data_IF_235301072632
#
_entry.id   IF_235301072632
#
_cell.length_a   1.000
_cell.length_b   1.000
_cell.length_c   1.000
_cell.angle_alpha   90.00
_cell.angle_beta   90.00
_cell.angle_gamma   90.00
#
_symmetry.space_group_name_H-M   'P 1'
#
loop_
_entity.id
_entity.type
_entity.pdbx_description
1 polymer ?
#
# COMPACT_ATOMS: atom_id res chain seq x y z
N UNK A 1 25.60 31.23 0.88
CA UNK A 1 26.01 32.20 2.08
C UNK A 1 27.26 33.31 1.57
N UNK A 2 28.47 32.32 1.63
CA UNK A 2 29.39 32.98 1.32
C UNK A 2 29.43 34.30 -0.09
N UNK A 3 29.56 33.51 -1.09
CA UNK A 3 29.28 34.99 -2.33
C UNK A 3 28.28 36.37 -1.96
N UNK A 4 27.28 36.12 -0.84
CA UNK A 4 26.50 37.14 -0.33
C UNK A 4 27.48 38.19 0.36
N UNK A 5 28.34 37.57 1.48
CA UNK A 5 29.38 38.16 2.35
C UNK A 5 30.36 38.76 1.55
N UNK A 6 30.80 38.09 0.63
CA UNK A 6 32.05 38.73 -0.09
C UNK A 6 31.47 40.22 -1.07
N UNK A 7 30.12 40.03 -1.77
CA UNK A 7 29.48 40.96 -2.35
C UNK A 7 29.09 42.40 -1.42
N UNK A 8 29.13 41.92 -0.13
CA UNK A 8 29.01 43.23 0.77
C UNK A 8 29.84 43.37 1.36
N UNK A 9 31.15 43.07 1.54
CA UNK A 9 32.32 43.22 2.09
C UNK A 9 32.92 43.83 0.74
N UNK A 10 33.13 43.14 -0.59
CA UNK A 10 33.53 44.22 -1.72
C UNK A 10 32.63 45.81 -1.64
N UNK A 11 31.30 46.06 -1.96
CA UNK A 11 30.53 47.18 -1.49
C UNK A 11 31.02 48.20 -0.79
N UNK A 12 31.39 47.44 0.71
CA UNK A 12 32.20 48.13 1.46
C UNK A 12 33.66 48.58 1.79
N UNK A 13 34.32 48.35 1.43
CA UNK A 13 35.54 48.39 1.15
C UNK A 13 36.26 49.48 0.04
N UNK A 14 35.84 48.78 -1.22
CA UNK A 14 35.83 49.38 -2.41
C UNK A 14 35.06 50.61 -2.67
N UNK A 15 34.09 50.97 -2.19
CA UNK A 15 32.69 52.15 -2.16
C UNK A 15 32.26 51.85 -3.82
N UNK A 16 32.12 50.50 -4.20
CA UNK A 16 31.83 50.09 -5.41
C UNK A 16 30.01 49.67 -5.08
N UNK A 17 28.64 50.04 -6.60
CA UNK A 17 27.68 49.39 -6.65
C UNK A 17 27.60 47.73 -6.60
N UNK A 18 26.64 47.59 -5.89
CA UNK A 18 26.61 46.46 -6.04
C UNK A 18 26.16 45.50 -7.28
N UNK A 19 25.93 46.21 -8.45
CA UNK A 19 25.96 45.92 -10.37
C UNK A 19 27.40 45.77 -10.22
N UNK A 20 28.34 46.35 -9.78
CA UNK A 20 30.03 46.41 -10.15
C UNK A 20 30.51 45.37 -9.17
N UNK A 21 29.96 45.20 -8.19
CA UNK A 21 30.48 43.92 -7.01
C UNK A 21 29.98 42.46 -7.63
N UNK A 22 29.18 42.43 -7.79
CA UNK A 22 27.84 41.42 -8.58
C UNK A 22 28.86 40.48 -10.19
N UNK A 23 29.42 42.18 -10.91
CA UNK A 23 30.07 41.82 -12.42
C UNK A 23 31.45 41.65 -12.12
N UNK A 24 32.27 41.80 -10.93
CA UNK A 24 33.37 42.03 -10.92
C UNK A 24 33.82 40.38 -10.05
N UNK A 25 32.68 39.68 -9.22
CA UNK A 25 33.01 38.58 -8.36
C UNK A 25 31.84 37.46 -9.29
N UNK A 26 31.79 37.78 -10.64
CA UNK A 26 30.80 36.91 -11.00
C UNK A 26 29.51 36.17 -10.21
N UNK A 27 28.54 37.31 -9.44
CA UNK A 27 27.40 36.90 -8.92
C UNK A 27 26.29 37.10 -9.61
N UNK A 28 25.15 36.41 -9.50
CA UNK A 28 24.22 36.48 -9.93
C UNK A 28 23.45 37.52 -9.12
N UNK A 29 22.95 39.12 -9.38
CA UNK A 29 22.16 40.09 -8.26
C UNK A 29 21.08 39.08 -7.60
N UNK A 30 20.08 38.27 -8.55
CA UNK A 30 19.22 37.76 -8.20
C UNK A 30 19.57 36.56 -7.13
N UNK A 31 20.72 36.13 -6.70
CA UNK A 31 20.80 35.23 -5.95
C UNK A 31 21.48 36.12 -4.63
N UNK A 32 21.94 37.39 -4.67
CA UNK A 32 22.44 38.05 -3.72
C UNK A 32 21.62 38.74 -3.10
N UNK A 33 20.57 38.85 -3.66
CA UNK A 33 19.34 40.14 -3.16
C UNK A 33 17.84 38.87 -2.79
N UNK A 34 18.24 37.37 -3.04
CA UNK A 34 16.91 36.33 -2.57
C UNK A 34 17.50 36.55 -1.18
N UNK A 35 16.23 36.69 -0.34
CA UNK A 35 15.67 36.64 1.11
C UNK A 35 14.79 35.25 0.83
N UNK A 36 15.50 34.42 1.79
CA UNK A 36 14.16 33.26 1.86
C UNK A 36 13.22 33.59 3.19
N UNK A 37 12.41 34.02 2.52
CA UNK A 37 11.24 33.98 3.21
C UNK A 37 10.86 32.37 3.81
N UNK A 38 10.99 32.07 5.42
CA UNK A 38 10.24 31.31 5.95
C UNK A 38 8.87 30.99 6.01
N UNK A 39 8.42 29.64 5.30
CA UNK A 39 6.92 29.57 5.29
C UNK A 39 7.09 29.07 6.78
N UNK A 40 5.34 29.46 7.38
CA UNK A 40 4.94 28.57 7.96
C UNK A 40 4.84 27.02 8.12
N UNK A 41 4.99 26.45 8.73
CA UNK A 41 5.12 24.76 8.67
C UNK A 41 4.65 24.63 10.02
N UNK A 42 4.09 25.15 10.84
CA UNK A 42 3.18 24.50 11.89
C UNK A 42 2.05 24.14 11.80
N UNK A 43 0.88 24.58 10.52
CA UNK A 43 0.09 23.84 10.78
C UNK A 43 0.00 22.35 9.67
N UNK A 44 1.32 22.91 8.94
CA UNK A 44 1.55 21.44 7.82
C UNK A 44 2.07 20.23 9.05
N UNK A 45 3.12 20.60 10.00
CA UNK A 45 3.50 19.66 10.77
C UNK A 45 2.21 19.14 11.81
N UNK A 46 0.84 19.67 12.16
CA UNK A 46 0.10 19.25 12.73
C UNK A 46 -0.78 18.36 12.30
N UNK A 47 -1.11 18.49 11.41
CA UNK A 47 -2.29 17.43 10.52
C UNK A 47 -0.90 16.83 9.79
N UNK A 48 0.12 16.60 9.71
CA UNK A 48 1.51 15.44 9.44
C UNK A 48 1.21 14.68 10.88
N UNK A 49 1.54 15.55 11.68
CA UNK A 49 1.45 14.29 12.92
C UNK A 49 -0.04 13.54 13.34
N UNK A 50 -1.10 14.51 12.94
CA UNK A 50 -2.48 13.64 13.48
C UNK A 50 -2.23 12.59 12.65
N UNK A 51 -2.37 12.93 11.03
CA UNK A 51 -1.91 11.20 9.90
C UNK A 51 -1.23 10.41 10.11
N UNK A 52 -0.09 10.86 10.83
CA UNK A 52 1.05 9.77 11.06
C UNK A 52 0.49 9.03 12.64
N UNK A 53 -0.05 9.69 13.60
CA UNK A 53 -1.16 8.98 14.85
C UNK A 53 -1.62 7.88 14.07
N UNK A 54 -3.14 8.29 13.61
CA UNK A 54 -4.01 7.48 12.80
C UNK A 54 -3.12 6.47 11.55
N UNK A 55 -2.31 6.62 11.44
CA UNK A 55 -1.82 5.97 10.37
C UNK A 55 0.13 5.77 10.30
N UNK A 56 0.33 5.13 12.05
CA UNK A 56 1.18 5.02 12.35
C UNK A 56 2.39 4.21 11.07
N UNK A 57 1.70 2.95 10.48
CA UNK A 57 2.99 2.41 9.19
C UNK A 57 3.01 3.13 8.02
N UNK A 58 2.26 4.43 7.72
CA UNK A 58 2.47 5.08 6.83
C UNK A 58 3.67 6.06 6.46
N UNK A 59 4.41 5.82 5.47
CA UNK A 59 5.41 6.79 5.44
C UNK A 59 5.04 8.16 4.45
N UNK A 60 5.99 8.65 4.45
CA UNK A 60 5.46 10.06 3.87
C UNK A 60 4.93 10.25 2.16
N UNK A 61 4.87 9.38 1.74
CA UNK A 61 4.72 9.00 0.35
C UNK A 61 3.22 9.00 0.50
N UNK A 62 2.66 8.05 1.17
CA UNK A 62 0.97 8.07 1.67
C UNK A 62 0.50 9.17 2.04
N UNK A 63 1.07 9.80 3.54
CA UNK A 63 0.68 10.83 3.55
C UNK A 63 0.47 11.81 3.00
N UNK A 64 1.58 12.17 1.96
CA UNK A 64 1.41 13.23 1.00
C UNK A 64 -0.07 12.98 -0.09
N UNK A 65 -0.24 11.27 0.11
CA UNK A 65 -1.19 11.35 -0.70
C UNK A 65 -2.39 11.81 -0.14
N UNK A 66 -3.07 11.88 1.42
CA UNK A 66 -4.01 12.08 1.88
C UNK A 66 -4.33 13.50 2.50
N UNK A 67 -2.83 13.84 2.60
CA UNK A 67 -2.72 15.42 2.44
C UNK A 67 -3.45 15.80 1.40
N UNK A 68 -3.08 15.52 0.26
CA UNK A 68 -3.71 15.75 -1.05
C UNK A 68 -5.12 15.68 -1.08
N UNK A 69 -5.55 14.45 -0.78
CA UNK A 69 -7.24 14.46 -0.53
C UNK A 69 -7.75 15.53 0.54
N UNK A 70 -7.35 16.03 1.34
CA UNK A 70 -7.83 16.98 2.16
C UNK A 70 -7.47 18.42 1.63
N UNK A 71 -7.35 18.39 0.14
CA UNK A 71 -7.47 19.48 -0.22
C UNK A 71 -5.48 20.30 -0.18
N UNK A 72 -4.36 19.86 0.48
CA UNK A 72 -3.02 20.33 0.78
C UNK A 72 -2.67 20.34 -0.74
N UNK A 73 -2.06 21.46 -0.75
CA UNK A 73 -1.36 21.79 -2.29
C UNK A 73 0.37 21.68 -1.64
N UNK A 74 0.99 20.79 -0.92
CA UNK A 74 2.05 20.95 -0.89
C UNK A 74 3.26 20.31 -1.43
N UNK A 75 4.52 20.73 -1.67
CA UNK A 75 5.20 20.18 -2.61
C UNK A 75 6.16 19.48 -1.59
N UNK A 76 6.46 17.96 -2.36
CA UNK A 76 6.91 16.76 -1.87
C UNK A 76 8.20 16.91 -0.69
N UNK A 77 8.97 18.10 -1.27
CA UNK A 77 10.39 18.15 -0.44
C UNK A 77 10.46 19.06 0.29
N UNK A 78 9.33 19.83 0.49
CA UNK A 78 8.91 20.47 1.67
C UNK A 78 7.99 19.43 2.88
N UNK A 79 7.51 18.78 2.21
CA UNK A 79 6.47 17.54 3.29
C UNK A 79 7.72 17.07 4.10
N UNK A 80 8.95 16.50 2.91
CA UNK A 80 9.60 15.02 3.64
C UNK A 80 10.48 15.52 4.26
N UNK A 81 10.94 17.32 4.15
CA UNK A 81 11.45 18.33 5.34
C UNK A 81 11.08 18.30 6.63
N UNK A 82 9.77 18.59 6.75
CA UNK A 82 8.83 18.49 7.73
C UNK A 82 8.42 17.23 8.50
N UNK A 83 8.17 16.22 7.43
CA UNK A 83 8.43 15.35 8.18
C UNK A 83 9.17 14.66 8.72
N UNK A 84 10.19 14.50 8.45
CA UNK A 84 11.64 14.86 8.87
C UNK A 84 12.02 15.18 9.97
N UNK A 85 11.73 16.35 10.03
CA UNK A 85 11.78 17.50 11.19
C UNK A 85 10.56 16.98 12.48
N UNK A 86 9.42 16.60 12.24
CA UNK A 86 8.99 15.68 13.31
C UNK A 86 9.07 14.48 13.61
N UNK A 87 10.18 14.03 13.22
CA UNK A 87 10.39 12.57 13.75
C UNK A 87 9.76 11.52 13.35
N UNK A 88 8.56 11.50 12.24
CA UNK A 88 8.18 10.65 11.80
C UNK A 88 7.95 9.69 10.85
N UNK A 89 9.45 9.00 10.81
CA UNK A 89 10.34 8.03 10.17
C UNK A 89 9.77 6.75 10.37
N UNK A 90 8.83 6.02 10.04
CA UNK A 90 8.49 4.80 10.00
C UNK A 90 9.52 3.67 9.63
N UNK A 91 9.83 3.11 10.55
CA UNK A 91 11.35 2.35 10.31
C UNK A 91 11.15 0.76 9.60
N UNK A 92 11.96 1.06 8.95
CA UNK A 92 12.10 0.24 7.45
C UNK A 92 12.42 -1.24 7.96
N UNK A 93 12.01 -2.87 7.56
CA UNK A 93 12.50 -3.71 8.06
C UNK A 93 13.92 -3.49 6.69
N UNK A 94 15.15 -4.01 6.97
CA UNK A 94 16.35 -4.05 6.07
C UNK A 94 15.77 -5.11 5.69
N UNK A 95 15.65 -5.53 4.35
CA UNK A 95 15.32 -6.78 3.28
C UNK A 95 16.80 -6.85 2.84
N UNK A 96 17.36 -8.37 3.57
CA UNK A 96 18.28 -8.95 2.89
C UNK A 96 17.82 -8.79 1.74
N UNK A 97 18.89 -8.18 0.67
CA UNK A 97 19.52 -7.84 -1.01
C UNK A 97 19.63 -9.74 -0.92
N UNK A 98 18.60 -10.66 -1.30
CA UNK A 98 18.90 -11.99 -1.99
C UNK A 98 18.84 -11.60 -3.66
N UNK A 99 20.05 -12.50 -4.25
CA UNK A 99 19.63 -12.50 -5.55
C UNK A 99 18.66 -13.53 -6.33
N UNK A 100 17.52 -12.70 -6.34
CA UNK A 100 16.31 -13.41 -6.80
C UNK A 100 16.79 -13.51 -8.65
N UNK A 101 17.14 -14.45 -8.78
CA UNK A 101 17.26 -14.73 -9.92
C UNK A 101 16.04 -14.18 -11.12
N UNK A 102 15.53 -14.06 -12.26
CA UNK A 102 14.85 -13.44 -13.03
C UNK A 102 13.97 -14.68 -13.16
N UNK A 103 12.79 -15.43 -12.01
CA UNK A 103 12.34 -16.80 -12.45
C UNK A 103 11.54 -16.06 -12.93
N UNK A 104 10.42 -17.15 -13.90
CA UNK A 104 9.14 -16.27 -14.66
C UNK A 104 8.23 -15.90 -13.98
N UNK A 105 8.15 -14.10 -13.56
CA UNK A 105 7.12 -13.79 -12.79
C UNK A 105 6.10 -14.48 -13.50
N UNK A 106 4.95 -14.75 -13.06
CA UNK A 106 3.57 -14.91 -13.34
C UNK A 106 3.03 -13.61 -13.90
N UNK A 107 2.46 -14.22 -14.95
CA UNK A 107 1.89 -12.70 -16.11
C UNK A 107 0.95 -12.20 -15.20
N UNK A 108 1.23 -11.09 -15.15
CA UNK A 108 0.23 -10.11 -14.06
C UNK A 108 -1.66 -10.80 -14.87
N UNK A 109 -2.11 -10.69 -13.67
CA UNK A 109 -3.66 -10.41 -14.34
C UNK A 109 -4.25 -9.34 -14.52
N UNK A 110 -4.18 -9.22 -15.80
CA UNK A 110 -4.77 -8.08 -16.94
C UNK A 110 -6.41 -7.80 -16.54
N UNK A 111 -7.07 -8.56 -15.80
CA UNK A 111 -8.58 -7.84 -15.38
C UNK A 111 -9.11 -8.84 -14.33
N UNK A 112 -10.47 -8.11 -13.75
CA UNK A 112 -11.37 -8.01 -12.42
C UNK A 112 -11.48 -9.72 -12.61
N UNK A 113 -11.44 -10.85 -11.76
CA UNK A 113 -11.62 -12.18 -11.51
C UNK A 113 -10.74 -12.92 -12.58
N UNK A 114 -9.89 -12.53 -13.14
CA UNK A 114 -8.81 -13.13 -14.19
C UNK A 114 -8.38 -13.88 -12.90
N UNK A 115 -7.60 -13.64 -11.84
CA UNK A 115 -7.07 -14.54 -10.97
C UNK A 115 -6.91 -14.05 -9.93
N UNK A 116 -7.26 -14.67 -8.81
CA UNK A 116 -7.42 -14.15 -7.45
C UNK A 116 -5.87 -15.42 -6.58
N UNK A 117 -5.38 -14.56 -5.38
CA UNK A 117 -4.68 -15.10 -4.69
C UNK A 117 -5.02 -15.38 -3.48
N UNK A 118 -4.98 -16.45 -2.80
CA UNK A 118 -5.09 -16.87 -1.42
C UNK A 118 -4.15 -17.45 -0.76
N UNK A 119 -3.68 -17.08 0.57
CA UNK A 119 -3.27 -17.72 2.19
C UNK A 119 -3.41 -17.82 2.82
N UNK A 120 -2.76 -18.37 3.74
CA UNK A 120 -3.12 -18.46 5.25
C UNK A 120 -2.12 -17.68 5.94
N UNK A 121 -2.76 -16.97 7.38
CA UNK A 121 -1.62 -16.23 7.76
C UNK A 121 -1.96 -16.74 9.34
N UNK A 122 -1.05 -16.63 10.17
CA UNK A 122 -1.54 -16.91 11.54
C UNK A 122 -0.90 -16.44 12.16
N UNK A 123 -2.01 -16.04 13.49
CA UNK A 123 -1.50 -14.87 14.82
C UNK A 123 -2.22 -15.99 16.18
N UNK A 124 -2.26 -14.92 17.55
CA UNK A 124 -2.30 -15.74 18.57
C UNK A 124 -3.14 -14.67 19.18
N UNK A 125 -3.88 -15.26 19.53
CA UNK A 125 -4.98 -14.08 21.34
C UNK A 125 -4.38 -13.96 22.00
N UNK A 126 -3.96 -13.20 23.05
CA UNK A 126 -3.81 -12.93 24.45
C UNK A 126 -4.07 -13.93 25.37
N UNK A 127 -4.50 -15.19 25.07
CA UNK A 127 -4.90 -16.25 25.63
C UNK A 127 -3.75 -17.30 25.29
N UNK A 128 -3.02 -17.03 24.22
CA UNK A 128 -2.09 -17.86 23.71
C UNK A 128 -3.17 -18.73 22.84
N UNK A 129 -4.19 -18.58 22.42
CA UNK A 129 -4.88 -19.40 21.42
C UNK A 129 -4.21 -19.07 20.31
N UNK A 130 -3.85 -20.00 19.06
CA UNK A 130 -3.86 -19.80 17.63
C UNK A 130 -4.86 -19.24 17.36
N UNK A 131 -4.64 -18.50 16.50
CA UNK A 131 -6.25 -18.06 15.33
C UNK A 131 -5.14 -18.13 13.57
N UNK A 132 -6.11 -18.34 12.72
CA UNK A 132 -5.65 -18.16 11.31
C UNK A 132 -6.58 -17.49 11.01
N UNK A 133 -5.95 -16.71 9.67
CA UNK A 133 -7.19 -16.20 9.02
C UNK A 133 -6.67 -16.55 7.30
N UNK A 134 -7.72 -16.72 6.57
CA UNK A 134 -7.80 -17.22 5.16
C UNK A 134 -7.77 -15.74 4.44
N UNK A 135 -6.83 -15.14 3.69
CA UNK A 135 -6.26 -14.06 2.89
C UNK A 135 -6.98 -14.34 1.43
N UNK A 136 -7.65 -13.50 1.11
CA UNK A 136 -7.89 -13.82 -0.40
C UNK A 136 -8.12 -12.56 -1.63
N UNK A 137 -7.37 -12.25 -2.55
CA UNK A 137 -7.14 -10.94 -2.51
C UNK A 137 -7.18 -11.35 -4.44
N UNK A 138 -7.75 -10.00 -5.16
CA UNK A 138 -7.66 -10.00 -6.73
C UNK A 138 -6.42 -9.21 -6.83
N UNK A 139 -5.83 -10.43 -7.90
CA UNK A 139 -4.30 -9.40 -8.16
C UNK A 139 -4.20 -8.58 -9.36
N UNK A 140 -5.59 -8.33 -9.84
CA UNK A 140 -5.51 -7.20 -10.96
C UNK A 140 -6.10 -5.61 -9.76
N UNK A 141 -7.08 -5.71 -9.72
CA UNK A 141 -7.61 -4.80 -8.66
C UNK A 141 -7.06 -4.70 -7.39
N UNK A 142 -6.20 -5.62 -6.97
CA UNK A 142 -5.57 -5.45 -5.27
C UNK A 142 -6.39 -5.08 -4.33
N UNK A 143 -8.12 -5.59 -4.67
CA UNK A 143 -9.08 -5.38 -3.53
C UNK A 143 -8.54 -6.90 -2.46
N UNK A 144 -8.67 -6.68 -1.64
CA UNK A 144 -9.06 -7.37 -0.57
C UNK A 144 -10.02 -8.35 -0.60
N UNK A 145 -10.55 -9.16 -1.17
CA UNK A 145 -12.11 -9.86 -1.01
C UNK A 145 -12.77 -10.41 -0.04
N UNK A 146 -11.60 -11.00 0.64
CA UNK A 146 -11.56 -11.33 2.52
C UNK A 146 -10.65 -11.74 2.74
N UNK A 147 -10.92 -11.45 4.48
CA UNK A 147 -10.15 -11.82 5.58
C UNK A 147 -10.82 -12.61 6.72
N UNK A 148 -10.85 -14.16 6.40
CA UNK A 148 -11.73 -15.10 7.23
C UNK A 148 -10.67 -15.40 7.97
N UNK A 149 -11.72 -15.20 9.66
CA UNK A 149 -10.65 -15.55 10.66
C UNK A 149 -11.30 -16.64 11.62
N UNK A 150 -10.45 -17.25 11.78
CA UNK A 150 -10.49 -18.55 12.86
C UNK A 150 -9.48 -19.28 13.63
N UNK A 151 -10.31 -20.21 14.42
CA UNK A 151 -9.12 -21.17 14.88
C UNK A 151 -8.87 -22.04 14.16
N UNK A 152 -9.60 -22.52 13.34
CA UNK A 152 -9.61 -23.77 12.60
C UNK A 152 -10.53 -23.30 10.88
N UNK A 153 -9.51 -23.41 9.43
CA UNK A 153 -10.32 -23.01 8.67
C UNK A 153 -10.45 -24.61 7.69
N UNK A 154 -10.68 -25.16 7.26
CA UNK A 154 -10.99 -26.54 6.95
C UNK A 154 -11.61 -26.09 5.59
N UNK A 155 -10.89 -26.50 4.47
CA UNK A 155 -11.52 -26.98 2.80
C UNK A 155 -12.67 -26.47 2.79
N UNK A 156 -13.52 -26.96 3.06
CA UNK A 156 -15.02 -26.98 2.96
C UNK A 156 -15.30 -25.33 3.76
N UNK A 157 -14.67 -25.06 4.55
CA UNK A 157 -14.82 -23.38 5.12
C UNK A 157 -14.55 -22.56 4.19
N UNK A 158 -13.51 -22.78 3.34
CA UNK A 158 -12.63 -21.89 2.37
C UNK A 158 -13.87 -22.18 1.10
N UNK A 159 -14.15 -22.91 0.88
CA UNK A 159 -14.88 -23.16 -0.13
C UNK A 159 -16.39 -22.23 -0.28
N UNK A 160 -16.85 -22.82 1.09
CA UNK A 160 -17.96 -21.58 1.16
C UNK A 160 -17.40 -19.63 1.11
N UNK A 161 -16.79 -19.65 1.75
CA UNK A 161 -15.97 -17.94 1.35
C UNK A 161 -15.83 -17.64 0.21
N UNK A 162 -15.55 -18.47 -0.47
CA UNK A 162 -15.76 -18.33 -2.55
C UNK A 162 -16.57 -18.43 -2.52
N UNK A 163 -17.37 -18.83 -2.32
CA UNK A 163 -19.03 -18.77 -2.77
C UNK A 163 -19.51 -17.68 -2.37
N UNK A 164 -19.60 -17.59 -1.08
CA UNK A 164 -19.81 -16.05 -1.19
C UNK A 164 -18.73 -14.51 -1.39
N UNK A 165 -18.24 -14.64 -1.82
CA UNK A 165 -17.44 -13.64 -2.50
C UNK A 165 -18.11 -13.87 -4.12
N UNK A 166 -18.05 -15.01 -4.72
CA UNK A 166 -18.09 -15.29 -6.18
C UNK A 166 -19.79 -15.52 -6.58
N UNK A 167 -20.39 -15.43 -5.76
CA UNK A 167 -21.99 -14.82 -5.57
C UNK A 167 -22.22 -13.43 -5.70
N UNK A 168 -21.34 -12.84 -5.12
CA UNK A 168 -21.68 -11.29 -5.27
C UNK A 168 -20.70 -10.44 -6.19
N UNK A 169 -19.48 -10.56 -6.72
CA UNK A 169 -18.87 -10.43 -7.85
C UNK A 169 -18.11 -10.65 -9.11
N UNK A 170 -19.28 -12.49 -8.74
CA UNK A 170 -18.65 -13.16 -9.84
C UNK A 170 -17.13 -14.14 -9.46
N UNK A 171 -17.41 -15.06 -9.95
CA UNK A 171 -16.33 -16.35 -9.94
C UNK A 171 -14.74 -15.83 -10.59
N UNK A 172 -13.22 -16.17 -10.19
CA UNK A 172 -12.41 -16.20 -11.04
C UNK A 172 -11.60 -17.15 -11.69
N UNK A 173 -11.04 -16.82 -12.70
CA UNK A 173 -11.24 -18.13 -13.36
C UNK A 173 -9.92 -19.14 -13.26
N UNK A 174 -8.66 -18.27 -12.54
CA UNK A 174 -7.57 -19.00 -11.40
C UNK A 174 -7.38 -18.58 -10.68
N UNK A 175 -7.24 -19.66 -9.52
CA UNK A 175 -7.07 -19.56 -8.36
C UNK A 175 -5.61 -19.55 -7.68
N UNK A 176 -4.36 -18.90 -7.39
CA UNK A 176 -3.63 -19.53 -7.26
C UNK A 176 -2.84 -19.52 -5.90
N UNK A 177 -2.28 -20.17 -5.25
CA UNK A 177 -2.31 -20.88 -4.18
C UNK A 177 -1.31 -21.86 -3.58
N UNK A 178 -1.03 -21.85 -1.62
CA UNK A 178 0.28 -22.86 -1.59
C UNK A 178 -0.26 -24.41 -1.42
N UNK A 179 0.53 -25.13 -1.32
CA UNK A 179 0.10 -26.43 -1.69
C UNK A 179 -0.70 -27.08 0.68
N UNK A 180 -1.37 -26.14 0.96
CA UNK A 180 -1.57 -26.78 2.15
C UNK A 180 -2.90 -27.48 2.00
N UNK A 181 -2.78 -28.38 2.91
CA UNK A 181 -3.57 -29.62 3.36
C UNK A 181 -5.49 -28.80 2.86
N UNK A 182 -5.61 -27.72 3.50
CA UNK A 182 -6.89 -27.80 3.56
C UNK A 182 -7.25 -27.14 2.18
N UNK A 183 -6.13 -26.17 0.85
CA UNK A 183 -6.59 -26.19 -0.13
C UNK A 183 -6.21 -27.16 -1.20
N UNK A 184 -5.51 -28.30 -1.12
CA UNK A 184 -5.37 -29.59 -1.88
C UNK A 184 -6.76 -30.58 -1.50
N UNK A 185 -7.92 -30.11 -0.51
CA UNK A 185 -8.52 -30.79 -0.18
C UNK A 185 -9.59 -31.39 -1.23
N UNK A 186 -10.07 -32.42 -1.26
CA UNK A 186 -11.58 -33.17 -1.93
C UNK A 186 -12.53 -32.03 -2.15
N UNK A 187 -13.15 -31.26 -0.87
CA UNK A 187 -13.71 -30.30 -0.67
C UNK A 187 -13.28 -28.67 -1.63
N UNK A 188 -12.36 -28.32 -1.81
CA UNK A 188 -11.61 -27.40 -2.89
C UNK A 188 -11.92 -28.10 -4.32
N UNK A 189 -11.54 -29.27 -4.62
CA UNK A 189 -11.01 -30.39 -6.08
C UNK A 189 -12.77 -30.06 -6.37
N UNK A 190 -13.63 -30.40 -5.99
CA UNK A 190 -15.08 -30.47 -6.06
C UNK A 190 -15.79 -28.85 -6.19
N UNK A 191 -15.67 -28.15 -5.50
CA UNK A 191 -15.73 -26.71 -5.72
C UNK A 191 -15.56 -25.76 -7.38
N UNK A 192 -14.13 -26.22 -7.24
CA UNK A 192 -13.34 -25.84 -8.33
C UNK A 192 -14.07 -26.50 -9.62
N UNK A 193 -14.01 -27.48 -9.53
CA UNK A 193 -14.87 -28.23 -10.98
C UNK A 193 -16.15 -27.81 -11.05
N UNK A 194 -17.63 -27.25 -9.87
CA UNK A 194 -18.54 -27.12 -9.99
C UNK A 194 -18.83 -25.95 -10.43
N UNK A 195 -17.79 -24.91 -9.85
CA UNK A 195 -17.56 -23.45 -10.41
C UNK A 195 -16.72 -22.81 -11.64
N UNK A 196 -16.25 -24.02 -12.47
CA UNK A 196 -15.57 -24.02 -13.77
C UNK A 196 -14.23 -23.04 -13.55
N UNK A 197 -13.40 -23.20 -12.07
CA UNK A 197 -12.49 -22.76 -11.80
C UNK A 197 -11.33 -23.14 -11.53
N UNK A 198 -10.09 -22.79 -12.35
CA UNK A 198 -8.80 -23.33 -12.47
C UNK A 198 -7.69 -23.14 -11.09
N UNK A 199 -7.62 -24.57 -10.23
CA UNK A 199 -6.94 -24.11 -9.37
C UNK A 199 -5.16 -24.13 -10.12
N UNK A 200 -4.58 -23.19 -9.25
CA UNK A 200 -2.70 -23.15 -9.44
C UNK A 200 -1.98 -23.38 -8.28
N UNK A 201 -1.49 -24.63 -7.96
CA UNK A 201 -0.86 -24.65 -6.83
C UNK A 201 0.80 -24.47 -7.04
N UNK A 202 1.04 -23.37 -6.48
CA UNK A 202 2.67 -22.73 -6.56
C UNK A 202 3.61 -23.98 -6.30
N UNK A 203 4.57 -23.80 -7.14
CA UNK A 203 5.74 -24.88 -7.06
C UNK A 203 6.43 -24.80 -5.92
N UNK A 204 6.79 -25.59 -5.01
CA UNK A 204 7.56 -25.86 -3.75
C UNK A 204 9.06 -24.95 -4.09
N UNK A 205 9.06 -24.01 -3.04
CA UNK A 205 10.16 -23.00 -3.25
C UNK A 205 10.47 -22.01 -3.96
N UNK A 206 9.20 -21.49 -4.65
CA UNK A 206 9.17 -20.64 -5.72
C UNK A 206 8.07 -19.74 -5.48
N UNK A 207 7.95 -18.92 -3.87
CA UNK A 207 7.14 -18.18 -3.68
C UNK A 207 6.72 -17.19 -4.30
N UNK A 208 7.82 -16.51 -5.20
CA UNK A 208 7.47 -15.32 -6.89
C UNK A 208 6.15 -15.69 -7.32
N UNK A 209 5.59 -17.18 -7.19
CA UNK A 209 4.44 -17.74 -8.48
C UNK A 209 3.41 -16.78 -7.35
N UNK A 210 3.49 -16.63 -6.21
CA UNK A 210 2.40 -15.88 -5.08
C UNK A 210 2.68 -14.54 -4.41
N UNK A 211 3.52 -13.55 -5.10
CA UNK A 211 4.13 -12.73 -5.21
C UNK A 211 2.94 -11.41 -4.95
N UNK A 212 1.78 -11.56 -4.80
CA UNK A 212 1.25 -10.13 -4.51
C UNK A 212 0.28 -10.76 -3.60
N UNK A 213 -0.19 -12.02 -2.84
CA UNK A 213 -0.58 -12.31 -1.64
C UNK A 213 0.45 -12.24 -0.60
N UNK A 214 1.84 -12.40 -0.89
CA UNK A 214 2.43 -12.74 0.40
C UNK A 214 2.60 -10.58 0.33
N UNK A 215 2.70 -10.18 -0.43
CA UNK A 215 3.30 -8.10 -0.43
C UNK A 215 1.81 -8.04 0.17
N UNK A 216 0.93 -8.89 0.41
CA UNK A 216 -0.70 -8.44 0.88
C UNK A 216 -0.35 -8.60 2.26
N UNK A 217 0.36 -9.74 2.36
CA UNK A 217 0.04 -10.46 4.42
C UNK A 217 1.07 -9.77 4.89
N UNK A 218 2.22 -9.16 4.11
CA UNK A 218 3.10 -9.01 4.56
C UNK A 218 2.71 -7.24 5.20
N UNK A 219 1.59 -6.38 4.42
CA UNK A 219 1.01 -5.22 4.72
C UNK A 219 0.09 -5.60 6.08
N UNK A 220 -0.82 -6.90 6.07
CA UNK A 220 -1.81 -7.31 6.80
C UNK A 220 -1.29 -7.36 8.38
N UNK A 221 0.04 -8.00 8.39
CA UNK A 221 0.78 -7.97 9.50
C UNK A 221 1.12 -6.56 10.46
N UNK A 222 2.07 -6.02 9.19
CA UNK A 222 2.67 -4.70 9.73
C UNK A 222 1.83 -3.70 9.81
N UNK A 223 0.63 -3.24 9.36
CA UNK A 223 -0.04 -2.22 9.17
C UNK A 223 -1.66 -3.10 10.12
N UNK A 224 -1.80 -4.06 10.54
CA UNK A 224 -2.85 -4.57 11.52
C UNK A 224 -2.80 -5.60 12.58
N UNK A 225 -1.68 -6.47 12.05
CA UNK A 225 -1.60 -7.71 13.65
C UNK A 225 -0.79 -7.32 14.23
N UNK A 226 0.71 -6.70 13.94
CA UNK A 226 1.10 -5.90 14.67
C UNK A 226 0.95 -4.65 15.38
N UNK A 227 0.39 -3.92 14.97
CA UNK A 227 -0.30 -2.80 15.69
C UNK A 227 -1.58 -3.60 16.53
N UNK A 228 -2.16 -4.53 16.85
CA UNK A 228 -3.28 -4.67 17.46
C UNK A 228 -3.04 -6.30 18.45
N UNK A 229 -3.41 -6.08 19.59
CA UNK A 229 -3.68 -7.44 20.57
C UNK A 229 -5.19 -7.66 20.82
N UNK A 230 -5.32 -8.79 20.55
CA UNK A 230 -7.18 -9.51 20.14
C UNK A 230 -6.67 -10.07 21.88
N UNK A 231 -8.01 -9.77 22.22
CA UNK A 231 -8.54 -10.56 23.48
C UNK A 231 -9.55 -11.55 23.42
N UNK A 232 -9.75 -11.55 22.59
CA UNK A 232 -11.23 -12.55 22.02
C UNK A 232 -11.21 -12.58 20.40
N UNK A 233 -11.49 -13.98 19.55
CA UNK A 233 -12.27 -14.04 18.56
C UNK A 233 -12.96 -13.16 17.82
N UNK A 234 -14.24 -12.91 18.19
CA UNK A 234 -14.81 -11.94 18.30
C UNK A 234 -14.22 -10.82 18.04
N UNK A 235 -13.10 -9.89 19.18
CA UNK A 235 -12.25 -9.13 18.72
C UNK A 235 -11.56 -8.73 17.54
N UNK A 236 -10.91 -9.82 16.90
CA UNK A 236 -10.38 -9.96 15.82
C UNK A 236 -11.06 -10.02 14.84
N UNK A 237 -12.01 -10.55 15.16
CA UNK A 237 -12.86 -10.29 13.68
C UNK A 237 -13.05 -8.93 12.91
N UNK A 238 -13.87 -8.41 14.03
CA UNK A 238 -14.12 -6.93 13.99
C UNK A 238 -12.75 -6.02 13.68
N UNK A 239 -11.74 -6.29 14.55
CA UNK A 239 -11.02 -5.34 14.23
C UNK A 239 -9.96 -5.90 12.83
N UNK A 240 -10.01 -6.72 12.46
CA UNK A 240 -9.75 -7.63 11.01
C UNK A 240 -10.09 -6.55 10.07
N UNK A 241 -11.26 -6.96 9.79
CA UNK A 241 -13.00 -6.61 9.04
C UNK A 241 -12.41 -5.29 9.02
N UNK A 242 -12.42 -4.34 9.97
CA UNK A 242 -12.47 -3.26 9.94
C UNK A 242 -11.23 -2.30 9.36
N UNK A 243 -9.88 -2.85 9.32
CA UNK A 243 -8.55 -2.65 8.94
C UNK A 243 -9.04 -3.41 6.96
N UNK A 244 -9.79 -4.13 6.86
CA UNK A 244 -9.98 -4.75 5.47
C UNK A 244 -11.03 -3.76 4.56
N UNK A 245 -11.76 -2.90 5.40
CA UNK A 245 -12.27 -1.93 5.05
C UNK A 245 -11.44 -0.92 4.02
N UNK A 246 -11.01 -0.71 5.52
CA UNK A 246 -9.96 0.37 5.35
C UNK A 246 -9.04 -0.24 4.03
N UNK A 247 -8.32 -0.69 4.06
CA UNK A 247 -7.21 -1.36 2.83
C UNK A 247 -7.93 -0.99 1.60
N UNK A 248 -9.25 -1.25 1.66
CA UNK A 248 -9.90 -1.11 0.19
C UNK A 248 -10.46 0.07 0.06
N UNK A 249 -10.93 1.11 0.77
CA UNK A 249 -11.15 2.33 0.56
C UNK A 249 -10.01 3.21 0.89
N UNK A 250 -9.21 3.17 1.79
CA UNK A 250 -8.87 4.46 1.77
C UNK A 250 -7.36 4.59 1.62
N UNK A 251 -6.84 3.22 2.03
CA UNK A 251 -5.49 2.99 1.48
C UNK A 251 -4.79 3.18 0.37
N UNK A 252 -4.01 4.29 0.03
CA UNK A 252 -3.40 4.76 -1.48
C UNK A 252 -2.19 3.36 -1.68
N UNK A 253 -2.78 2.89 -3.00
CA UNK A 253 -1.96 1.83 -3.53
C UNK A 253 -0.83 3.10 -4.66
N UNK A 254 0.48 2.88 -4.73
CA UNK A 254 1.18 2.73 -5.86
C UNK A 254 1.10 2.04 -6.61
N UNK A 255 0.73 1.17 -7.11
CA UNK A 255 0.43 0.06 -7.95
C UNK A 255 -0.36 0.73 -8.82
N UNK A 256 -1.45 1.33 -7.82
CA UNK A 256 -2.78 1.81 -8.96
C UNK A 256 -3.06 3.11 -8.64
N UNK A 257 -2.02 4.16 -8.88
CA UNK A 257 -1.77 5.50 -9.14
C UNK A 257 -2.27 6.20 -7.47
N UNK A 258 -1.62 5.69 -6.76
CA UNK A 258 -2.35 6.09 -5.70
C UNK A 258 -3.69 6.04 -5.10
N UNK A 259 -4.61 5.31 -6.02
CA UNK A 259 -5.98 5.19 -5.37
C UNK A 259 -5.99 4.13 -4.70
N UNK A 260 -6.89 4.12 -4.08
CA UNK A 260 -7.58 2.90 -2.93
C UNK A 260 -8.15 1.66 -4.09
N UNK A 261 -7.76 0.46 -3.88
CA UNK A 261 -8.23 -0.51 -4.90
C UNK A 261 -9.77 -0.40 -5.12
N UNK A 262 -10.70 -0.32 -4.16
CA UNK A 262 -12.32 -0.38 -4.71
C UNK A 262 -12.57 0.71 -5.75
N UNK A 263 -11.70 2.14 -5.45
CA UNK A 263 -11.40 3.32 -6.18
C UNK A 263 -11.42 3.02 -8.06
N UNK A 264 -9.89 2.14 -7.73
CA UNK A 264 -9.67 1.46 -8.82
C UNK A 264 -10.68 0.75 -9.65
N UNK A 265 -11.08 -0.40 -9.21
CA UNK A 265 -12.19 -1.43 -9.69
C UNK A 265 -13.85 -0.84 -9.96
N UNK A 266 -13.76 0.06 -8.91
CA UNK A 266 -15.06 1.33 -10.05
C UNK A 266 -14.39 2.30 -10.82
N UNK A 267 -13.67 2.21 -11.10
CA UNK A 267 -13.09 3.32 -12.19
C UNK A 267 -13.02 2.28 -13.33
N UNK A 268 -12.79 1.14 -13.08
CA UNK A 268 -12.75 -0.02 -14.57
C UNK A 268 -14.61 -0.26 -15.30
N UNK A 269 -15.19 -0.37 -14.49
CA UNK A 269 -16.43 -0.24 -14.28
C UNK A 269 -17.53 0.64 -15.10
N UNK A 270 -16.73 1.57 -15.01
CA UNK A 270 -17.05 2.82 -15.35
C UNK A 270 -16.43 3.65 -17.21
N UNK A 271 -15.64 2.81 -17.35
CA UNK A 271 -14.61 2.36 -18.55
C UNK A 271 -14.95 1.24 -19.30
N UNK A 272 -15.98 0.19 -19.04
CA UNK A 272 -16.65 -0.63 -20.40
C UNK A 272 -17.67 0.13 -20.77
N UNK A 273 -17.56 0.81 -21.63
CA UNK A 273 -18.99 1.20 -22.94
C UNK A 273 -19.76 0.27 -22.52
N UNK A 274 -20.94 0.39 -22.63
CA UNK A 274 -22.19 0.00 -23.25
C UNK A 274 -22.60 -0.42 -24.36
N UNK A 275 -21.34 -1.08 -25.03
CA UNK A 275 -21.55 -2.12 -25.98
C UNK A 275 -21.96 -3.44 -26.09
N UNK A 276 -22.72 -3.64 -25.56
CA UNK A 276 -23.68 -4.57 -25.88
C UNK A 276 -25.34 -4.86 -25.70
N UNK A 277 -25.69 -3.95 -26.73
CA UNK A 277 -27.33 -4.02 -26.90
C UNK A 277 -27.45 -3.50 -28.59
N UNK A 278 -26.90 -4.17 -29.51
CA UNK A 278 -27.20 -4.31 -31.14
C UNK A 278 -26.53 -5.24 -31.63
N UNK A 279 -27.91 -6.12 -31.56
CA UNK A 279 -27.82 -7.92 -32.73
C UNK A 279 -28.97 -8.53 -32.09
#
# INVERSE_FOLDING_TARGET
MQKRRVVQAARKQLDVSERQACRYLQANRRMIRYVHLPKDDAPLRARLEELAAERRRFGYRRLAVLLRRDGWKVNIKRLLRVYREAHLQVRKRVKRRVAIGRGDLAASAMAMNERWSLDFVHDTLESGRRIRTLNIVDDFTRECLAVEVDTSLSGHRVARVLDAIGSVRGYPQTIVMDNGTELTSIAMACWARDRKVRLHFIQPGKPTQNAFIESFNGRFRDECLNENQFATLAQARLVIEAWRIDYNTDRPHQALGNRAPEEFARGLQIRLPLQLSAA
#
